data_IF_500182902675
#
_entry.id   IF_500182902675
#
_cell.length_a   1.000
_cell.length_b   1.000
_cell.length_c   1.000
_cell.angle_alpha   90.00
_cell.angle_beta   90.00
_cell.angle_gamma   90.00
#
_symmetry.space_group_name_H-M   'P 1'
#
loop_
_entity.id
_entity.type
_entity.pdbx_description
1 polymer ?
#
# COMPACT_ATOMS: atom_id res chain seq x y z
N UNK A 1 18.16 26.68 22.65
CA UNK A 1 16.28 26.71 23.66
C UNK A 1 15.39 26.78 22.50
N UNK A 2 14.51 25.85 22.70
CA UNK A 2 13.28 25.97 21.80
C UNK A 2 11.99 26.36 22.10
N UNK A 3 11.46 27.44 21.91
CA UNK A 3 10.29 27.93 22.67
C UNK A 3 9.31 26.60 22.16
N UNK A 4 8.36 25.90 22.63
CA UNK A 4 7.49 25.23 23.05
C UNK A 4 6.38 26.17 23.00
N UNK A 5 5.84 26.46 21.85
CA UNK A 5 3.99 26.96 21.50
C UNK A 5 3.06 26.51 21.87
N UNK A 6 2.96 25.92 23.09
CA UNK A 6 1.62 25.05 23.48
C UNK A 6 0.54 25.38 22.39
N UNK A 7 -0.23 24.54 22.12
CA UNK A 7 -1.35 24.17 20.91
C UNK A 7 -2.29 23.36 21.88
N UNK A 8 -3.05 24.81 22.51
CA UNK A 8 -4.35 24.60 23.64
C UNK A 8 -5.10 23.49 22.66
N UNK A 9 -5.42 22.65 22.90
CA UNK A 9 -7.30 21.77 22.86
C UNK A 9 -8.23 22.38 23.35
N UNK A 10 -8.98 22.43 22.11
CA UNK A 10 -10.17 22.92 22.89
C UNK A 10 -10.79 21.58 23.82
N UNK A 11 -11.26 22.09 24.93
CA UNK A 11 -12.26 21.58 26.18
C UNK A 11 -13.04 20.18 25.16
N UNK A 12 -12.47 19.04 25.72
CA UNK A 12 -13.58 18.03 26.14
C UNK A 12 -14.77 18.54 26.36
N UNK A 13 -15.67 18.89 26.03
CA UNK A 13 -17.13 18.74 26.29
C UNK A 13 -17.71 17.11 25.74
N UNK A 14 -18.17 16.70 27.36
CA UNK A 14 -18.80 15.25 27.49
C UNK A 14 -19.79 15.13 26.26
N UNK A 15 -19.14 14.57 25.23
CA UNK A 15 -20.09 13.77 24.20
C UNK A 15 -21.27 12.30 24.82
N UNK A 16 -22.45 13.42 24.75
CA UNK A 16 -23.35 12.36 25.38
C UNK A 16 -23.62 11.75 24.32
N UNK A 17 -23.63 10.15 24.59
CA UNK A 17 -23.92 8.81 23.64
C UNK A 17 -25.06 9.41 23.55
N UNK A 18 -25.57 9.70 21.83
CA UNK A 18 -26.22 9.74 21.10
C UNK A 18 -26.88 8.04 20.58
N UNK A 19 -28.31 7.79 21.37
CA UNK A 19 -28.21 6.64 21.32
C UNK A 19 -29.12 6.05 19.79
N UNK A 20 -28.67 6.94 18.79
CA UNK A 20 -28.84 6.31 17.65
C UNK A 20 -27.77 5.99 16.75
N UNK A 21 -27.31 4.97 16.66
CA UNK A 21 -26.36 5.03 15.33
C UNK A 21 -27.02 5.38 13.90
N UNK A 22 -26.72 6.51 13.86
CA UNK A 22 -27.22 7.55 12.57
C UNK A 22 -27.13 7.08 11.78
N UNK A 23 -28.08 6.58 10.84
CA UNK A 23 -28.49 6.39 9.33
C UNK A 23 -27.04 6.97 8.40
N UNK A 24 -26.82 5.85 7.99
CA UNK A 24 -25.45 6.58 6.24
C UNK A 24 -25.72 5.73 5.58
N UNK A 25 -26.17 6.01 4.05
CA UNK A 25 -26.42 5.31 3.06
C UNK A 25 -25.70 4.56 2.81
N UNK A 26 -24.39 5.03 2.70
CA UNK A 26 -22.85 4.61 1.68
C UNK A 26 -22.83 2.82 3.09
N UNK A 27 -22.57 3.03 3.95
CA UNK A 27 -22.91 1.89 4.99
C UNK A 27 -24.02 1.13 4.59
N UNK A 28 -25.30 1.27 4.55
CA UNK A 28 -26.54 0.46 4.23
C UNK A 28 -26.58 -0.25 2.79
N UNK A 29 -25.68 0.43 2.19
CA UNK A 29 -25.52 -0.14 0.55
C UNK A 29 -24.34 -0.93 0.64
N UNK A 30 -23.50 -0.63 1.68
CA UNK A 30 -22.05 -1.68 2.13
C UNK A 30 -20.99 -1.60 0.79
N UNK A 31 -21.42 -0.26 0.45
CA UNK A 31 -20.43 0.42 -0.17
C UNK A 31 -19.31 1.76 0.06
N UNK A 32 -19.46 1.77 1.52
CA UNK A 32 -18.46 2.35 2.43
C UNK A 32 -17.08 1.82 1.88
N UNK A 33 -16.75 0.77 1.67
CA UNK A 33 -15.15 0.27 1.65
C UNK A 33 -15.38 0.60 0.01
N UNK A 34 -15.68 1.17 -0.49
CA UNK A 34 -15.22 1.07 -2.43
C UNK A 34 -14.51 2.42 -2.92
N UNK A 35 -13.82 2.02 -3.56
CA UNK A 35 -12.81 3.03 -4.27
C UNK A 35 -13.61 4.26 -4.94
N UNK A 36 -14.54 3.21 -6.13
CA UNK A 36 -15.29 3.96 -7.18
C UNK A 36 -16.33 4.85 -6.32
N UNK A 37 -16.83 4.35 -5.33
CA UNK A 37 -17.35 5.18 -4.44
C UNK A 37 -17.25 7.12 -4.49
N UNK A 38 -15.88 6.86 -3.65
CA UNK A 38 -14.86 8.04 -3.38
C UNK A 38 -15.23 9.10 -5.21
N UNK A 39 -14.56 8.17 -6.10
CA UNK A 39 -14.16 8.82 -7.12
C UNK A 39 -16.21 9.31 -7.75
N UNK A 40 -16.74 8.71 -7.75
CA UNK A 40 -18.37 9.16 -8.30
C UNK A 40 -18.72 9.86 -7.06
N UNK A 41 -17.83 10.44 -6.41
CA UNK A 41 -18.27 11.63 -5.54
C UNK A 41 -17.49 12.83 -5.62
N UNK A 42 -16.28 12.76 -5.66
CA UNK A 42 -15.53 13.83 -6.29
C UNK A 42 -15.91 13.85 -7.47
N UNK A 43 -16.45 13.35 -8.75
CA UNK A 43 -17.34 14.13 -9.85
C UNK A 43 -18.03 14.35 -9.33
N UNK A 44 -19.42 13.56 -8.67
CA UNK A 44 -20.34 14.69 -8.24
C UNK A 44 -19.89 16.00 -7.67
N UNK A 45 -19.01 16.20 -6.97
CA UNK A 45 -18.43 17.43 -6.84
C UNK A 45 -17.79 18.61 -7.54
N UNK A 46 -17.21 18.02 -9.04
CA UNK A 46 -16.78 18.97 -9.96
C UNK A 46 -18.09 18.77 -11.05
N UNK A 47 -18.81 18.23 -11.62
CA UNK A 47 -20.07 18.52 -11.99
C UNK A 47 -21.26 19.36 -11.46
N UNK A 48 -20.94 19.71 -10.26
CA UNK A 48 -21.90 20.88 -9.17
C UNK A 48 -21.43 21.91 -9.19
N UNK A 49 -20.32 22.24 -9.42
CA UNK A 49 -19.44 23.61 -9.31
C UNK A 49 -19.02 23.88 -8.14
N UNK A 50 -19.23 23.48 -7.10
CA UNK A 50 -18.70 23.58 -6.05
C UNK A 50 -17.84 24.70 -5.16
N UNK A 51 -17.33 25.00 -6.65
CA UNK A 51 -16.17 25.81 -6.16
C UNK A 51 -14.74 24.89 -6.00
N UNK A 52 -14.72 23.32 -6.20
CA UNK A 52 -13.81 22.76 -5.98
C UNK A 52 -12.39 22.69 -6.73
N UNK A 53 -12.56 23.28 -8.26
CA UNK A 53 -11.35 23.46 -8.55
C UNK A 53 -10.10 24.62 -8.27
N UNK A 54 -11.42 25.67 -7.78
CA UNK A 54 -11.03 26.98 -6.99
C UNK A 54 -10.24 26.46 -5.84
N UNK A 55 -11.25 25.34 -4.85
CA UNK A 55 -10.39 25.00 -3.57
C UNK A 55 -8.96 24.62 -3.61
N UNK A 56 -8.91 23.65 -5.01
CA UNK A 56 -7.60 22.95 -5.23
C UNK A 56 -6.76 23.39 -6.16
N UNK A 57 -6.94 24.79 -6.02
CA UNK A 57 -6.12 25.39 -7.03
C UNK A 57 -5.47 24.59 -8.61
N UNK A 58 -6.54 24.21 -9.56
CA UNK A 58 -6.46 23.40 -10.63
C UNK A 58 -6.63 24.11 -11.20
N UNK A 59 -6.97 25.34 -11.62
CA UNK A 59 -6.64 26.03 -13.04
C UNK A 59 -7.46 25.40 -14.22
N UNK A 60 -8.98 24.92 -14.18
CA UNK A 60 -9.25 24.00 -15.44
C UNK A 60 -10.68 24.48 -15.44
N UNK A 61 -11.15 25.82 -15.85
CA UNK A 61 -12.45 25.55 -16.04
C UNK A 61 -12.44 26.26 -17.48
N UNK A 62 -13.62 26.05 -17.93
CA UNK A 62 -14.82 25.18 -17.84
C UNK A 62 -14.90 23.51 -18.05
N UNK A 63 -15.64 23.07 -17.19
CA UNK A 63 -15.54 21.02 -17.35
C UNK A 63 -16.65 21.38 -18.14
N UNK A 64 -16.56 20.34 -19.24
CA UNK A 64 -17.79 20.20 -20.03
C UNK A 64 -18.49 18.79 -19.90
N UNK A 65 -17.38 17.90 -19.13
CA UNK A 65 -17.69 16.23 -19.12
C UNK A 65 -16.89 15.76 -17.94
N UNK A 66 -17.70 15.06 -16.72
CA UNK A 66 -16.74 14.01 -15.75
C UNK A 66 -17.03 12.58 -16.54
N UNK A 67 -16.12 11.76 -16.68
CA UNK A 67 -15.80 10.35 -16.98
C UNK A 67 -15.58 9.88 -15.95
N UNK A 68 -15.75 8.31 -15.69
CA UNK A 68 -15.57 7.74 -14.33
C UNK A 68 -14.85 6.50 -15.11
N UNK A 69 -13.87 5.53 -14.66
CA UNK A 69 -12.71 4.25 -14.82
C UNK A 69 -12.41 4.29 -16.07
N UNK A 70 -11.92 5.80 -17.22
CA UNK A 70 -11.44 5.74 -18.41
C UNK A 70 -10.29 4.61 -18.50
N UNK A 71 -10.56 3.62 -19.59
CA UNK A 71 -9.34 2.40 -19.97
C UNK A 71 -8.77 3.15 -21.27
N UNK A 72 -7.05 2.95 -20.98
CA UNK A 72 -6.29 3.51 -22.16
C UNK A 72 -5.56 2.02 -21.90
N UNK A 73 -5.18 1.98 -23.86
CA UNK A 73 -3.87 1.15 -23.78
C UNK A 73 -2.88 1.36 -24.42
N UNK A 74 -1.61 1.60 -24.26
CA UNK A 74 -0.67 1.85 -24.81
C UNK A 74 0.80 0.36 -25.02
N UNK A 75 1.54 0.49 -26.34
CA UNK A 75 2.78 -0.44 -26.26
C UNK A 75 3.60 -0.08 -25.08
N UNK A 76 4.07 -1.11 -24.11
CA UNK A 76 4.96 -1.46 -22.84
C UNK A 76 5.95 -2.14 -24.10
N UNK A 77 7.35 -1.77 -24.27
CA UNK A 77 8.35 -2.19 -24.63
C UNK A 77 8.82 -2.68 -23.49
N UNK A 78 9.47 -3.99 -22.77
CA UNK A 78 10.31 -4.61 -22.05
C UNK A 78 11.39 -5.30 -22.39
N UNK A 79 12.37 -5.29 -21.76
CA UNK A 79 13.75 -6.07 -22.74
C UNK A 79 13.50 -7.77 -23.14
N UNK A 80 11.95 -8.22 -22.75
CA UNK A 80 12.05 -9.62 -23.03
C UNK A 80 10.46 -9.45 -24.45
N UNK A 81 9.59 -8.65 -24.10
CA UNK A 81 7.92 -8.77 -24.74
C UNK A 81 7.41 -7.33 -25.41
N UNK A 82 7.48 -6.74 -26.44
CA UNK A 82 6.47 -6.18 -26.41
C UNK A 82 4.90 -5.99 -26.23
N UNK A 83 4.51 -6.01 -25.20
CA UNK A 83 3.03 -6.05 -25.19
C UNK A 83 2.26 -4.64 -25.10
N UNK A 84 0.91 -5.06 -25.28
CA UNK A 84 -0.15 -3.86 -25.16
C UNK A 84 -0.68 -4.25 -23.52
N UNK A 85 -0.56 -2.73 -23.23
CA UNK A 85 -0.58 -2.98 -21.51
C UNK A 85 -1.81 -1.79 -21.49
N UNK A 86 -3.08 -2.51 -20.76
CA UNK A 86 -4.20 -1.49 -20.34
C UNK A 86 -3.86 -1.23 -18.80
N UNK A 87 -4.45 0.26 -18.92
CA UNK A 87 -4.36 1.30 -18.19
C UNK A 87 -6.15 2.00 -17.71
N UNK A 88 -6.84 1.69 -16.31
CA UNK A 88 -7.36 2.68 -16.25
C UNK A 88 -7.51 3.30 -15.02
N UNK A 89 -7.86 4.77 -15.53
CA UNK A 89 -7.94 5.99 -14.63
C UNK A 89 -9.38 6.33 -13.87
N UNK A 90 -9.37 6.73 -12.82
CA UNK A 90 -10.35 6.75 -12.04
C UNK A 90 -11.36 7.63 -12.10
N UNK A 91 -10.59 9.16 -12.74
CA UNK A 91 -11.61 10.39 -13.06
C UNK A 91 -10.77 10.38 -14.32
N UNK A 92 -11.10 11.21 -15.23
CA UNK A 92 -10.95 12.07 -16.40
C UNK A 92 -12.19 13.37 -16.68
N UNK A 93 -11.94 14.20 -16.31
CA UNK A 93 -12.65 15.65 -17.24
C UNK A 93 -11.94 16.16 -18.22
N UNK A 94 -13.13 16.74 -18.78
CA UNK A 94 -13.33 16.71 -20.15
C UNK A 94 -13.72 18.35 -20.60
N UNK A 95 -12.16 18.82 -21.11
CA UNK A 95 -13.20 20.39 -21.52
C UNK A 95 -13.94 20.62 -22.96
N UNK A 96 -14.36 22.33 -23.07
CA UNK A 96 -15.40 22.72 -24.38
C UNK A 96 -14.78 21.49 -25.43
N UNK A 97 -13.53 21.44 -25.67
CA UNK A 97 -13.05 20.71 -27.42
C UNK A 97 -12.85 19.34 -26.94
N UNK A 98 -13.78 18.78 -25.69
CA UNK A 98 -13.83 17.57 -25.56
C UNK A 98 -12.22 16.82 -25.51
N UNK A 99 -11.08 17.30 -24.90
CA UNK A 99 -9.90 16.99 -24.68
C UNK A 99 -9.81 16.91 -23.10
N UNK A 100 -8.98 15.96 -22.83
CA UNK A 100 -9.11 15.16 -21.23
C UNK A 100 -8.58 16.61 -20.65
N UNK A 101 -8.69 17.55 -20.16
CA UNK A 101 -8.26 18.78 -18.67
C UNK A 101 -7.68 18.25 -17.45
N UNK A 102 -8.23 17.41 -17.05
CA UNK A 102 -8.11 16.85 -15.52
C UNK A 102 -7.99 15.15 -15.74
N UNK A 103 -7.11 14.60 -14.88
CA UNK A 103 -7.33 13.30 -14.69
C UNK A 103 -7.35 13.51 -13.11
N UNK A 104 -7.45 12.60 -12.40
CA UNK A 104 -7.55 11.85 -11.08
C UNK A 104 -7.25 10.44 -11.07
N UNK A 105 -6.18 10.48 -9.74
CA UNK A 105 -6.33 8.70 -9.73
C UNK A 105 -6.56 9.07 -7.94
N UNK A 106 -7.36 8.42 -7.65
CA UNK A 106 -7.99 7.95 -6.20
C UNK A 106 -8.07 6.77 -5.56
N UNK A 107 -6.94 6.81 -4.48
CA UNK A 107 -6.47 5.82 -4.08
C UNK A 107 -7.23 6.00 -2.54
N UNK A 108 -7.82 5.57 -2.32
CA UNK A 108 -8.74 4.99 -0.75
C UNK A 108 -8.37 4.30 -0.03
N UNK A 109 -8.34 3.26 -0.79
CA UNK A 109 -7.85 1.73 -0.03
C UNK A 109 -6.46 1.02 0.06
N UNK A 110 -5.41 1.97 -0.67
CA UNK A 110 -3.75 1.99 -0.42
C UNK A 110 -3.10 3.41 -1.00
N UNK A 111 -1.90 3.39 -0.72
CA UNK A 111 -0.94 4.56 -1.26
C UNK A 111 -0.81 4.18 -3.06
N UNK A 112 -0.41 5.00 -3.79
CA UNK A 112 -0.05 4.86 -5.50
C UNK A 112 1.20 3.94 -5.08
N UNK A 113 1.19 3.26 -6.29
CA UNK A 113 2.55 2.71 -7.25
C UNK A 113 3.16 3.53 -8.08
N UNK A 114 4.62 4.09 -7.94
CA UNK A 114 5.20 4.77 -8.57
C UNK A 114 5.17 4.18 -10.39
N UNK A 115 5.27 3.34 -10.63
CA UNK A 115 4.92 2.45 -12.04
C UNK A 115 3.68 2.48 -12.31
N UNK A 116 2.88 3.03 -11.73
CA UNK A 116 1.02 3.16 -12.00
C UNK A 116 1.19 4.62 -12.72
N UNK A 117 1.58 5.43 -11.80
CA UNK A 117 2.00 6.66 -12.20
C UNK A 117 2.85 7.07 -13.22
N UNK A 118 4.14 6.24 -13.59
CA UNK A 118 4.88 6.35 -14.72
C UNK A 118 4.17 6.09 -15.68
N UNK A 119 3.31 5.28 -15.67
CA UNK A 119 2.63 4.35 -16.99
C UNK A 119 1.45 5.35 -17.47
N UNK A 120 0.70 5.94 -16.64
CA UNK A 120 -0.54 7.35 -16.95
C UNK A 120 0.46 8.70 -17.57
N UNK A 121 1.55 9.22 -17.00
CA UNK A 121 2.65 9.51 -17.55
C UNK A 121 3.18 9.18 -19.11
N UNK A 122 3.05 8.18 -19.44
CA UNK A 122 3.42 7.68 -20.88
C UNK A 122 2.20 7.69 -21.64
N UNK A 123 0.91 7.52 -20.95
CA UNK A 123 -0.05 7.59 -21.76
C UNK A 123 -0.12 9.35 -22.31
N UNK A 124 -0.14 10.36 -21.35
CA UNK A 124 -0.68 11.61 -21.55
C UNK A 124 0.33 12.49 -22.51
N UNK A 125 0.91 12.06 -22.04
CA UNK A 125 2.05 12.35 -23.10
C UNK A 125 1.77 12.44 -24.81
N UNK A 126 1.54 11.18 -24.61
CA UNK A 126 0.39 11.50 -26.58
C UNK A 126 -0.74 11.66 -26.62
N UNK A 127 -1.03 11.86 -25.58
CA UNK A 127 -2.32 12.80 -25.49
C UNK A 127 -2.98 14.08 -25.75
N UNK A 128 -2.40 14.30 -23.99
CA UNK A 128 -2.48 15.80 -23.55
C UNK A 128 -1.36 16.29 -22.86
N UNK A 129 -0.11 16.54 -23.17
CA UNK A 129 1.22 16.60 -22.56
C UNK A 129 0.90 18.08 -21.01
N UNK A 130 0.12 18.70 -21.37
CA UNK A 130 0.01 19.79 -20.25
C UNK A 130 -1.21 19.70 -19.43
N UNK A 131 -1.46 18.24 -19.39
CA UNK A 131 -3.03 17.48 -18.16
C UNK A 131 -2.55 17.85 -17.02
N UNK A 132 -3.85 18.60 -16.41
CA UNK A 132 -3.23 18.44 -15.19
C UNK A 132 -3.32 17.07 -14.43
N UNK A 133 -2.77 16.81 -13.09
CA UNK A 133 -2.72 15.43 -12.59
C UNK A 133 -2.72 15.49 -11.16
N UNK A 134 -3.88 15.34 -10.86
CA UNK A 134 -4.05 14.92 -9.16
C UNK A 134 -4.46 13.40 -8.57
N UNK A 135 -3.48 13.37 -7.54
CA UNK A 135 -3.95 11.96 -6.87
C UNK A 135 -4.35 12.13 -5.17
N UNK A 136 -5.86 11.83 -4.99
CA UNK A 136 -5.98 11.39 -4.05
C UNK A 136 -5.65 10.63 -2.74
N UNK A 137 -5.33 10.39 -1.55
CA UNK A 137 -4.69 9.57 -0.91
C UNK A 137 -4.91 9.83 0.64
N UNK A 138 -4.63 9.16 1.81
CA UNK A 138 -5.12 8.94 2.79
C UNK A 138 -4.06 10.44 3.36
N UNK A 139 -2.75 10.44 3.31
CA UNK A 139 -1.70 10.99 3.68
C UNK A 139 -0.64 11.68 2.27
N UNK A 140 -0.49 12.93 1.74
CA UNK A 140 0.59 13.12 1.20
C UNK A 140 1.75 13.05 1.21
N UNK A 141 2.33 12.91 3.04
CA UNK A 141 3.57 13.21 3.20
C UNK A 141 4.36 12.01 3.00
N UNK A 142 3.36 10.73 3.01
CA UNK A 142 3.98 9.16 2.96
C UNK A 142 4.15 8.71 1.69
N UNK A 143 3.80 10.04 0.50
CA UNK A 143 4.11 9.16 -0.92
C UNK A 143 5.41 10.59 -1.67
N UNK A 144 6.69 10.83 -0.94
CA UNK A 144 7.75 11.39 -1.31
C UNK A 144 7.99 11.81 -2.74
N UNK A 145 8.24 10.19 -3.12
CA UNK A 145 8.83 10.10 -4.60
C UNK A 145 7.96 10.55 -5.49
N UNK A 146 6.81 11.52 -5.27
CA UNK A 146 5.78 12.70 -5.97
C UNK A 146 6.49 13.89 -6.10
N UNK A 147 7.39 13.98 -5.67
CA UNK A 147 8.46 16.23 -5.51
C UNK A 147 8.65 15.65 -7.24
N UNK A 148 8.92 14.80 -7.36
CA UNK A 148 10.00 14.52 -8.91
C UNK A 148 8.98 14.15 -10.33
N UNK A 149 7.80 14.35 -9.86
CA UNK A 149 6.65 14.43 -10.78
C UNK A 149 5.89 15.57 -11.37
N UNK A 150 4.90 15.21 -12.24
CA UNK A 150 4.07 16.56 -12.56
C UNK A 150 2.29 16.15 -12.08
N UNK A 151 2.91 15.61 -10.98
CA UNK A 151 1.52 15.21 -10.18
C UNK A 151 0.89 15.41 -8.78
N UNK A 152 0.22 16.54 -8.52
CA UNK A 152 -0.34 17.41 -7.35
C UNK A 152 -0.81 15.97 -6.54
N UNK A 153 -0.40 16.04 -5.51
CA UNK A 153 -1.24 15.11 -4.35
C UNK A 153 -1.71 15.99 -3.08
N UNK A 154 -3.38 15.44 -3.09
CA UNK A 154 -4.26 16.14 -2.06
C UNK A 154 -4.39 14.85 -1.10
N UNK A 155 -4.62 14.91 -0.21
CA UNK A 155 -4.95 14.04 0.69
C UNK A 155 -6.27 14.12 1.03
N UNK A 156 -7.15 13.43 1.86
CA UNK A 156 -8.55 13.23 2.45
C UNK A 156 -9.11 14.17 3.07
N UNK A 157 -7.72 15.07 4.10
CA UNK A 157 -7.83 15.51 5.11
C UNK A 157 -8.76 17.28 4.12
N UNK A 158 -8.19 17.51 3.10
CA UNK A 158 -8.25 18.26 2.27
C UNK A 158 -9.41 18.15 2.03
N UNK A 159 -10.27 17.40 1.37
CA UNK A 159 -11.62 17.18 0.94
C UNK A 159 -12.51 17.04 2.22
N UNK A 160 -11.96 16.83 3.49
CA UNK A 160 -13.19 17.48 4.34
C UNK A 160 -12.99 18.78 4.84
N UNK A 161 -12.19 19.25 4.79
CA UNK A 161 -12.25 20.75 5.03
C UNK A 161 -12.76 21.74 3.81
N UNK A 162 -12.61 20.89 2.51
CA UNK A 162 -13.29 21.39 1.60
C UNK A 162 -14.88 21.12 1.78
N UNK A 163 -15.26 19.89 2.06
CA UNK A 163 -16.91 19.47 2.13
C UNK A 163 -17.26 20.48 3.82
N UNK A 164 -17.05 20.68 4.72
CA UNK A 164 -17.27 22.11 5.30
C UNK A 164 -17.49 23.06 5.14
N UNK A 165 -17.02 23.69 4.07
CA UNK A 165 -17.06 24.85 3.02
C UNK A 165 -18.50 24.55 2.44
N UNK A 166 -18.88 23.66 1.90
CA UNK A 166 -19.85 23.28 0.78
C UNK A 166 -21.18 23.14 1.53
N UNK A 167 -21.12 22.37 2.89
CA UNK A 167 -22.20 22.11 3.63
C UNK A 167 -22.78 23.50 4.28
N UNK A 168 -22.23 24.40 4.31
CA UNK A 168 -23.23 25.69 4.70
C UNK A 168 -23.33 26.42 3.98
N UNK A 169 -22.85 26.10 2.46
CA UNK A 169 -23.66 26.84 1.41
C UNK A 169 -24.60 26.28 0.45
N UNK A 170 -24.93 24.59 0.86
CA UNK A 170 -25.66 23.78 -0.26
C UNK A 170 -27.21 23.94 0.50
N UNK A 171 -27.84 24.50 -0.66
CA UNK A 171 -29.50 25.13 -0.33
C UNK A 171 -30.49 23.35 -0.89
N UNK A 172 -30.34 22.92 -1.23
CA UNK A 172 -30.95 21.87 -1.97
C UNK A 172 -30.54 20.59 -0.82
N UNK A 173 -31.99 20.40 -0.48
CA UNK A 173 -32.08 19.35 0.75
C UNK A 173 -31.56 18.10 0.83
N UNK A 174 -31.43 17.56 -1.06
CA UNK A 174 -31.18 16.11 -0.95
C UNK A 174 -29.71 15.76 -1.33
N UNK A 175 -28.97 17.28 -2.32
CA UNK A 175 -27.86 16.68 -2.30
C UNK A 175 -26.97 17.28 -0.65
N UNK A 176 -27.42 17.98 -0.30
CA UNK A 176 -27.55 18.51 1.66
C UNK A 176 -27.25 17.36 2.21
N UNK A 177 -28.32 16.67 2.03
CA UNK A 177 -28.12 14.82 2.92
C UNK A 177 -27.08 14.38 1.91
N UNK A 178 -26.89 14.20 0.98
CA UNK A 178 -25.70 13.17 0.30
C UNK A 178 -24.35 13.84 0.77
N UNK A 179 -23.84 15.19 0.77
CA UNK A 179 -22.58 15.83 0.95
C UNK A 179 -22.75 15.75 2.69
N UNK A 180 -23.33 15.62 3.81
CA UNK A 180 -23.26 15.35 4.93
C UNK A 180 -23.07 13.37 5.20
N UNK A 181 -23.87 12.91 4.41
CA UNK A 181 -23.22 11.41 4.40
C UNK A 181 -22.21 10.92 4.16
N UNK A 182 -22.18 11.72 3.72
CA UNK A 182 -20.12 11.52 3.09
C UNK A 182 -19.41 12.04 3.56
N UNK A 183 -19.77 13.09 4.24
CA UNK A 183 -18.36 13.53 5.05
C UNK A 183 -18.59 12.98 6.54
N UNK A 184 -19.65 13.08 7.15
CA UNK A 184 -19.49 11.72 8.17
C UNK A 184 -19.06 10.54 8.01
N UNK A 185 -19.25 10.16 7.09
CA UNK A 185 -18.13 8.70 6.23
C UNK A 185 -16.71 9.09 6.34
N UNK A 186 -16.34 9.87 5.39
CA UNK A 186 -14.80 10.38 5.70
C UNK A 186 -14.41 10.16 6.62
N UNK A 187 -14.70 11.08 7.62
CA UNK A 187 -14.43 11.96 8.48
C UNK A 187 -14.11 10.69 9.30
N UNK A 188 -15.27 9.63 9.39
CA UNK A 188 -14.92 8.45 10.61
C UNK A 188 -13.83 7.67 10.03
N UNK A 189 -13.66 7.34 8.51
CA UNK A 189 -12.35 6.65 7.76
C UNK A 189 -11.28 7.02 8.48
N UNK A 190 -11.23 8.68 8.33
CA UNK A 190 -10.07 9.97 8.44
C UNK A 190 -9.60 9.68 10.02
N UNK A 191 -10.48 9.79 11.07
CA UNK A 191 -10.33 9.48 12.80
C UNK A 191 -9.62 7.83 12.53
N UNK A 192 -9.97 6.51 12.18
CA UNK A 192 -9.93 5.72 11.88
C UNK A 192 -8.10 5.53 11.81
N UNK A 193 -7.93 5.94 10.44
CA UNK A 193 -6.99 6.26 10.20
C UNK A 193 -5.75 7.05 10.82
N UNK A 194 -5.70 7.85 11.28
CA UNK A 194 -5.16 8.36 12.51
C UNK A 194 -4.63 7.78 13.66
N UNK A 195 -5.85 6.92 13.74
CA UNK A 195 -5.86 5.97 15.58
C UNK A 195 -4.54 4.95 15.28
N UNK A 196 -4.83 4.24 13.91
CA UNK A 196 -3.89 3.09 13.49
C UNK A 196 -2.46 3.29 13.24
N UNK A 197 -2.31 5.27 12.33
CA UNK A 197 -1.14 5.64 12.28
C UNK A 197 -0.44 5.36 13.59
N UNK A 198 -1.14 6.16 14.39
CA UNK A 198 -0.97 5.96 15.86
C UNK A 198 0.13 4.94 16.36
N UNK A 199 -1.09 3.84 16.30
CA UNK A 199 -0.22 2.49 17.03
C UNK A 199 -1.05 1.61 16.50
N UNK A 200 -0.29 0.78 15.04
CA UNK A 200 -0.71 -0.58 14.68
C UNK A 200 -1.08 -1.38 15.13
N UNK A 201 -0.57 -1.36 16.78
CA UNK A 201 -0.41 -3.03 17.31
C UNK A 201 -1.70 -3.49 17.31
N UNK A 202 -2.77 -3.02 17.51
CA UNK A 202 -4.30 -3.35 17.17
C UNK A 202 -4.53 -4.32 15.69
N UNK A 203 -3.91 -3.96 14.65
CA UNK A 203 -4.39 -4.60 13.59
C UNK A 203 -3.10 -5.97 13.12
N UNK A 204 -1.99 -5.17 13.97
CA UNK A 204 -1.21 -6.42 13.68
C UNK A 204 -1.46 -8.15 14.91
N UNK A 205 -2.18 -7.59 15.75
CA UNK A 205 -2.75 -8.58 16.72
C UNK A 205 -4.09 -9.26 16.45
N UNK A 206 -4.86 -8.79 15.95
CA UNK A 206 -6.33 -9.16 15.26
C UNK A 206 -6.31 -8.95 13.63
N UNK A 207 -5.17 -10.03 12.86
CA UNK A 207 -5.05 -9.81 11.23
C UNK A 207 -5.82 -10.27 10.36
N UNK A 208 -6.64 -11.49 11.21
CA UNK A 208 -7.75 -11.89 10.54
C UNK A 208 -9.49 -11.41 10.87
N UNK A 209 -9.24 -10.58 10.86
CA UNK A 209 -10.73 -10.10 11.49
C UNK A 209 -11.28 -9.32 10.51
N UNK A 210 -12.70 -9.62 9.95
CA UNK A 210 -12.54 -8.72 8.72
C UNK A 210 -12.82 -7.42 8.14
N UNK A 211 -13.35 -6.80 9.09
CA UNK A 211 -13.47 -5.25 9.38
C UNK A 211 -11.67 -4.75 9.73
N UNK A 212 -10.66 -5.83 9.73
CA UNK A 212 -9.37 -4.72 10.01
C UNK A 212 -9.13 -5.21 8.37
N UNK A 213 -9.62 -5.91 7.82
CA UNK A 213 -8.79 -5.81 6.78
C UNK A 213 -8.76 -4.50 5.69
N UNK A 214 -9.40 -3.48 5.34
CA UNK A 214 -9.44 -2.19 4.78
C UNK A 214 -8.04 -1.60 5.48
N UNK A 215 -7.92 -1.63 6.68
CA UNK A 215 -7.14 -0.46 7.37
C UNK A 215 -5.56 -1.28 7.34
N UNK A 216 -5.47 -2.71 7.25
CA UNK A 216 -4.44 -4.10 7.36
C UNK A 216 -3.75 -3.23 5.37
N UNK A 217 -4.75 -3.24 4.75
CA UNK A 217 -4.12 -3.40 3.47
C UNK A 217 -3.90 -1.57 3.21
N UNK A 218 -4.52 -0.83 3.41
CA UNK A 218 -4.28 0.68 3.61
C UNK A 218 -2.67 1.28 4.41
N UNK A 219 -2.51 0.46 5.51
CA UNK A 219 -1.02 0.64 6.15
C UNK A 219 -0.26 -0.52 5.84
N UNK A 220 -0.53 -1.49 4.91
CA UNK A 220 0.74 -2.01 4.56
C UNK A 220 1.17 -1.66 3.13
N UNK A 221 0.47 -0.70 2.72
CA UNK A 221 0.74 -0.04 1.69
C UNK A 221 1.36 1.28 2.26
N UNK A 222 1.73 1.90 3.01
CA UNK A 222 2.18 2.88 3.52
C UNK A 222 3.11 2.32 3.88
N UNK A 223 3.63 1.40 4.64
CA UNK A 223 4.60 0.16 5.51
C UNK A 223 5.61 0.15 4.10
N UNK A 224 4.87 -0.21 2.69
CA UNK A 224 5.69 -0.31 1.53
C UNK A 224 6.21 0.75 1.20
N UNK A 225 5.52 1.70 0.93
CA UNK A 225 6.63 2.92 0.56
C UNK A 225 7.59 3.21 1.42
N UNK A 226 7.19 3.27 2.06
CA UNK A 226 8.33 3.93 3.67
C UNK A 226 9.52 2.76 3.45
N UNK A 227 9.62 1.38 3.00
CA UNK A 227 10.69 0.21 2.74
C UNK A 227 11.03 0.45 1.47
N UNK A 228 10.17 1.07 0.30
CA UNK A 228 10.88 1.76 -0.73
C UNK A 228 11.81 2.89 -1.07
N UNK A 229 11.31 4.05 -0.01
CA UNK A 229 12.42 4.73 0.31
C UNK A 229 13.33 4.63 1.37
N UNK A 230 13.66 3.79 2.38
CA UNK A 230 14.72 3.39 3.06
C UNK A 230 15.72 2.15 2.56
N UNK A 231 14.95 1.80 1.51
CA UNK A 231 15.98 0.37 0.82
C UNK A 231 16.34 0.87 0.13
N UNK A 232 16.07 1.78 -0.80
CA UNK A 232 16.63 2.70 -2.16
C UNK A 232 16.73 1.38 -3.36
N UNK A 233 15.70 1.34 -3.73
CA UNK A 233 15.75 1.07 -5.24
C UNK A 233 16.75 0.96 -6.35
N UNK A 234 17.26 0.51 -7.21
CA UNK A 234 16.76 -0.91 -7.37
C UNK A 234 17.37 -2.08 -6.31
N UNK A 235 18.05 -1.81 -5.49
CA UNK A 235 18.45 -3.19 -4.76
C UNK A 235 17.58 -4.17 -4.28
N UNK A 236 16.38 -3.94 -3.95
CA UNK A 236 15.16 -4.49 -3.81
C UNK A 236 14.32 -4.57 -4.42
N UNK A 237 13.33 -5.72 -4.09
CA UNK A 237 12.25 -5.71 -5.10
C UNK A 237 10.99 -5.81 -4.23
N UNK A 238 10.01 -5.26 -4.12
CA UNK A 238 9.14 -5.14 -2.95
C UNK A 238 7.47 -5.72 -3.84
N UNK A 239 6.85 -7.03 -3.51
CA UNK A 239 5.83 -8.00 -4.11
C UNK A 239 5.04 -7.42 -2.51
N UNK A 240 3.84 -7.03 -2.97
CA UNK A 240 2.40 -6.53 -1.70
C UNK A 240 1.38 -7.78 -2.69
N UNK A 241 1.18 -8.44 -1.75
CA UNK A 241 -0.07 -9.31 -2.09
C UNK A 241 -1.30 -8.50 -1.44
N UNK A 242 -2.62 -7.32 -1.87
CA UNK A 242 -3.14 -7.08 -1.02
C UNK A 242 -4.54 -7.71 -0.87
N UNK A 243 -4.49 -9.12 -1.17
CA UNK A 243 -5.65 -9.94 -0.47
C UNK A 243 -6.55 -10.93 -1.22
N UNK A 244 -5.36 -11.84 -1.94
CA UNK A 244 -5.98 -12.98 -1.74
C UNK A 244 -6.45 -13.69 -0.96
N UNK A 245 -5.20 -13.61 0.09
CA UNK A 245 -5.15 -14.09 1.24
C UNK A 245 -5.95 -13.47 2.24
N UNK A 246 -6.90 -13.68 3.46
CA UNK A 246 -6.55 -13.67 4.15
C UNK A 246 -6.38 -12.27 5.26
N UNK A 247 -4.98 -12.09 5.19
CA UNK A 247 -4.10 -11.56 5.73
C UNK A 247 -3.10 -10.27 4.49
N UNK A 248 -2.93 -9.20 4.19
CA UNK A 248 -2.12 -9.00 3.31
C UNK A 248 -0.63 -9.29 3.53
N UNK A 249 0.36 -9.53 2.50
CA UNK A 249 1.75 -9.74 2.66
C UNK A 249 2.49 -8.30 1.92
N UNK A 250 3.79 -8.44 2.45
CA UNK A 250 4.65 -7.45 1.94
C UNK A 250 6.12 -8.74 1.55
N UNK A 251 6.66 -9.27 0.36
CA UNK A 251 7.63 -9.95 0.25
C UNK A 251 8.72 -9.04 -0.09
N UNK A 252 9.57 -9.23 0.48
CA UNK A 252 11.29 -8.30 0.45
C UNK A 252 12.30 -8.81 -0.27
N UNK A 253 12.61 -8.86 -1.36
CA UNK A 253 13.36 -9.25 -2.07
C UNK A 253 14.03 -8.98 -2.66
N UNK A 254 15.65 -9.16 -1.73
CA UNK A 254 17.05 -8.28 -2.20
C UNK A 254 17.10 -8.74 -3.31
N UNK A 255 17.97 -8.03 -4.31
CA UNK A 255 18.41 -8.68 -5.57
C UNK A 255 20.05 -9.44 -5.43
N UNK A 256 20.65 -9.44 -4.19
CA UNK A 256 21.58 -9.93 -4.34
C UNK A 256 21.59 -11.24 -3.34
N UNK A 257 20.08 -11.07 -3.04
CA UNK A 257 19.93 -12.93 -2.23
C UNK A 257 19.03 -13.63 -3.19
N UNK A 258 19.67 -13.48 -4.33
CA UNK A 258 19.03 -14.93 -5.43
C UNK A 258 20.91 -15.56 -6.12
N UNK A 259 20.41 -16.75 -5.75
CA UNK A 259 21.87 -17.55 -6.20
C UNK A 259 21.71 -18.59 -6.84
N UNK A 260 22.00 -18.79 -8.41
CA UNK A 260 21.07 -19.50 -9.52
C UNK A 260 19.48 -19.89 -9.30
N UNK A 261 19.01 -20.77 -9.03
CA UNK A 261 17.76 -21.19 -9.26
C UNK A 261 16.98 -20.73 -7.53
N UNK A 262 17.60 -20.21 -6.55
CA UNK A 262 17.18 -19.92 -5.66
C UNK A 262 16.78 -18.36 -5.51
N UNK A 263 15.63 -17.80 -4.90
CA UNK A 263 15.68 -16.89 -4.79
C UNK A 263 15.26 -16.57 -3.35
N UNK A 264 16.12 -15.82 -2.24
CA UNK A 264 15.75 -15.81 -0.90
C UNK A 264 14.43 -14.39 -0.66
N UNK A 265 14.25 -14.64 0.45
CA UNK A 265 12.87 -13.19 0.51
C UNK A 265 12.75 -13.10 2.26
N UNK A 266 12.39 -11.96 2.58
CA UNK A 266 11.85 -11.65 4.00
C UNK A 266 10.28 -11.31 3.50
N UNK A 267 9.14 -12.06 3.97
CA UNK A 267 7.70 -12.20 3.95
C UNK A 267 7.47 -10.77 5.37
N UNK A 268 6.85 -9.85 5.19
CA UNK A 268 6.04 -9.64 6.53
C UNK A 268 4.36 -9.77 6.33
N UNK A 269 4.09 -10.46 7.50
CA UNK A 269 2.52 -10.93 7.41
C UNK A 269 2.14 -10.72 8.85
N UNK A 270 1.05 -9.83 8.92
CA UNK A 270 0.66 -9.99 10.33
C UNK A 270 1.44 -9.59 11.35
N UNK A 271 1.38 -9.94 12.27
CA UNK A 271 2.58 -9.89 13.43
C UNK A 271 4.22 -10.41 13.57
N UNK A 272 3.94 -10.90 11.79
CA UNK A 272 5.02 -12.15 11.75
C UNK A 272 6.41 -11.57 10.88
N UNK A 273 7.26 -11.34 11.11
CA UNK A 273 8.89 -11.29 10.06
C UNK A 273 8.97 -12.97 9.65
N UNK A 274 9.07 -13.43 8.39
CA UNK A 274 9.54 -14.91 7.79
C UNK A 274 10.55 -14.94 6.97
N UNK A 275 11.47 -15.41 7.23
CA UNK A 275 12.75 -15.20 6.10
C UNK A 275 11.80 -16.86 5.54
N UNK A 276 11.96 -16.60 3.93
CA UNK A 276 11.62 -17.63 2.75
C UNK A 276 13.24 -18.18 1.91
N UNK A 277 12.92 -19.56 1.13
CA UNK A 277 13.82 -19.54 -0.42
C UNK A 277 12.46 -19.99 -1.03
N UNK A 278 12.71 -19.09 -2.21
CA UNK A 278 12.04 -19.71 -3.45
C UNK A 278 12.65 -20.69 -4.34
N UNK A 279 11.94 -21.34 -5.09
CA UNK A 279 12.63 -22.04 -5.87
C UNK A 279 12.06 -21.61 -7.57
N UNK A 280 13.05 -21.11 -7.92
CA UNK A 280 12.81 -19.72 -9.40
C UNK A 280 11.64 -21.06 -10.53
N UNK A 281 12.66 -22.21 -10.52
CA UNK A 281 12.52 -23.58 -12.07
C UNK A 281 12.01 -24.54 -11.55
N UNK A 282 11.02 -24.72 -10.76
CA UNK A 282 10.54 -26.11 -10.40
C UNK A 282 9.54 -26.34 -11.57
N UNK A 283 10.11 -26.58 -12.46
CA UNK A 283 9.06 -27.23 -14.09
C UNK A 283 10.12 -28.06 -15.06
N UNK A 284 11.19 -28.52 -14.61
CA UNK A 284 11.51 -29.80 -15.83
C UNK A 284 10.55 -31.03 -16.00
N UNK A 285 10.59 -30.92 -17.32
CA UNK A 285 9.32 -32.13 -17.96
C UNK A 285 10.13 -33.52 -17.67
N UNK A 286 11.77 -33.47 -16.97
CA UNK A 286 12.11 -34.80 -17.56
C UNK A 286 12.40 -34.91 -15.84
N UNK A 287 11.31 -36.44 -15.69
CA UNK A 287 11.92 -37.42 -14.43
C UNK A 287 13.35 -37.55 -13.65
N UNK A 288 14.11 -37.12 -14.12
CA UNK A 288 15.59 -37.34 -14.03
C UNK A 288 16.23 -36.30 -13.73
N UNK A 289 16.08 -35.52 -14.69
CA UNK A 289 16.41 -33.83 -14.30
C UNK A 289 15.37 -32.91 -12.90
N UNK A 290 14.50 -33.52 -13.14
CA UNK A 290 13.29 -33.21 -11.49
C UNK A 290 14.43 -34.15 -10.18
N UNK A 291 14.49 -35.33 -10.48
CA UNK A 291 15.17 -35.71 -9.13
C UNK A 291 16.43 -35.27 -8.88
N UNK A 292 17.82 -34.93 -9.69
CA UNK A 292 18.60 -34.36 -9.14
C UNK A 292 18.36 -32.83 -8.94
N UNK A 293 17.50 -31.87 -9.15
CA UNK A 293 17.15 -30.77 -8.92
C UNK A 293 16.58 -31.09 -7.45
N UNK A 294 16.00 -31.72 -6.91
CA UNK A 294 15.44 -32.50 -5.88
C UNK A 294 16.38 -32.51 -4.62
N UNK A 295 17.77 -33.14 -5.00
CA UNK A 295 18.55 -33.68 -4.30
C UNK A 295 19.62 -32.19 -4.08
N UNK A 296 20.10 -31.52 -4.93
CA UNK A 296 20.22 -30.46 -5.15
C UNK A 296 19.93 -29.47 -4.17
N UNK A 297 18.60 -29.30 -4.36
CA UNK A 297 17.57 -28.50 -3.31
C UNK A 297 17.66 -28.93 -1.75
N UNK A 298 17.55 -29.97 -1.30
CA UNK A 298 17.51 -30.24 -0.26
C UNK A 298 18.69 -30.61 0.16
N UNK A 299 19.48 -30.60 -0.12
CA UNK A 299 21.29 -30.30 0.20
C UNK A 299 21.06 -28.68 0.61
N UNK A 300 20.83 -27.96 -0.29
CA UNK A 300 20.80 -26.19 0.02
C UNK A 300 20.38 -25.74 0.86
N UNK A 301 18.91 -26.44 1.14
CA UNK A 301 18.36 -26.12 2.11
C UNK A 301 18.62 -26.83 3.86
N UNK A 302 19.37 -28.41 3.34
CA UNK A 302 20.45 -28.67 4.61
C UNK A 302 21.03 -27.58 5.53
N UNK A 303 22.07 -27.07 4.52
CA UNK A 303 23.19 -26.33 4.78
C UNK A 303 22.40 -25.07 5.45
N UNK A 304 22.00 -24.43 4.46
CA UNK A 304 20.65 -23.72 5.25
C UNK A 304 20.39 -23.36 6.71
N UNK A 305 19.68 -24.67 6.76
CA UNK A 305 19.15 -25.07 8.19
C UNK A 305 20.32 -24.98 9.11
N UNK A 306 21.37 -25.60 8.36
CA UNK A 306 22.34 -25.64 9.71
C UNK A 306 23.48 -24.78 9.83
N UNK A 307 23.32 -23.66 8.78
CA UNK A 307 23.70 -22.24 8.92
C UNK A 307 23.07 -21.40 10.15
N UNK A 308 21.94 -21.59 9.94
CA UNK A 308 20.56 -20.58 10.52
C UNK A 308 20.73 -21.11 12.05
N UNK A 309 20.75 -22.55 12.69
CA UNK A 309 20.86 -23.43 13.89
C UNK A 309 22.46 -22.65 14.46
N UNK A 310 23.76 -22.73 13.60
CA UNK A 310 24.58 -22.40 14.38
C UNK A 310 24.92 -20.70 14.74
N UNK A 311 24.13 -20.39 13.88
CA UNK A 311 24.31 -18.46 13.71
C UNK A 311 23.45 -17.37 14.45
N UNK A 312 21.96 -17.86 14.53
CA UNK A 312 20.91 -17.37 14.88
C UNK A 312 20.48 -18.32 16.41
N UNK A 313 20.75 -19.22 16.43
CA UNK A 313 19.90 -19.90 17.68
C UNK A 313 18.89 -20.14 17.22
N UNK A 314 18.06 -20.89 18.60
CA UNK A 314 17.13 -22.12 18.44
C UNK A 314 15.83 -21.41 19.40
N UNK A 315 16.22 -20.82 20.62
CA UNK A 315 15.56 -20.57 21.43
C UNK A 315 14.23 -19.47 21.80
N UNK A 316 14.01 -18.79 20.77
CA UNK A 316 12.62 -18.36 20.81
C UNK A 316 12.34 -17.93 19.04
N UNK A 317 12.90 -18.59 17.94
CA UNK A 317 12.56 -18.98 16.92
C UNK A 317 12.42 -20.38 16.70
N UNK A 318 11.05 -20.35 15.84
CA UNK A 318 10.27 -21.81 15.23
C UNK A 318 10.92 -21.78 14.43
N UNK A 319 12.26 -22.68 13.60
CA UNK A 319 12.76 -23.41 12.66
C UNK A 319 11.37 -24.46 12.35
N UNK A 320 10.67 -24.21 11.37
CA UNK A 320 9.60 -25.14 10.82
C UNK A 320 10.73 -25.82 9.85
N UNK A 321 10.96 -27.42 9.72
CA UNK A 321 10.88 -28.07 8.61
C UNK A 321 9.73 -27.81 7.42
N UNK A 322 10.16 -27.91 6.44
CA UNK A 322 9.47 -28.36 5.18
C UNK A 322 7.80 -28.69 5.07
N UNK A 323 6.73 -27.52 5.52
CA UNK A 323 5.64 -28.06 5.16
C UNK A 323 5.02 -28.45 3.52
N UNK A 324 5.74 -29.31 3.16
CA UNK A 324 5.74 -29.98 1.22
C UNK A 324 3.94 -29.52 1.17
N UNK A 325 3.92 -27.69 0.29
CA UNK A 325 2.56 -27.53 -0.15
C UNK A 325 2.79 -27.58 -2.07
N UNK A 326 4.12 -27.47 -2.34
CA UNK A 326 4.41 -27.45 -3.43
C UNK A 326 6.17 -27.21 -3.66
N UNK A 327 6.70 -27.75 -4.58
CA UNK A 327 7.98 -27.64 -5.41
C UNK A 327 8.88 -26.10 -5.07
N UNK A 328 8.29 -25.24 -4.50
CA UNK A 328 8.43 -23.92 -4.80
C UNK A 328 8.81 -22.72 -3.80
N UNK A 329 8.47 -23.02 -2.62
CA UNK A 329 8.97 -22.45 -1.25
C UNK A 329 9.13 -23.06 -0.20
N UNK A 330 9.69 -22.68 0.80
CA UNK A 330 10.31 -23.30 1.85
C UNK A 330 10.35 -22.11 3.03
N UNK A 331 10.01 -22.23 3.96
CA UNK A 331 10.19 -21.08 5.12
C UNK A 331 10.82 -21.26 6.32
N UNK A 332 12.25 -20.53 7.13
CA UNK A 332 13.31 -21.20 7.17
C UNK A 332 13.17 -20.19 8.67
N UNK A 333 12.75 -18.92 9.01
CA UNK A 333 13.14 -18.37 10.41
C UNK A 333 11.94 -17.62 10.63
N UNK A 334 11.35 -17.33 11.63
CA UNK A 334 10.31 -16.37 12.30
C UNK A 334 10.49 -15.58 13.00
N UNK A 335 10.40 -14.10 13.27
CA UNK A 335 10.20 -13.81 14.81
C UNK A 335 8.65 -12.96 14.42
N UNK A 336 8.17 -13.04 15.94
CA UNK A 336 6.88 -11.93 16.33
C UNK A 336 7.69 -10.72 16.54
N UNK A 337 6.64 -9.85 15.68
CA UNK A 337 7.42 -8.18 15.64
C UNK A 337 6.83 -7.97 17.56
N UNK A 338 5.71 -8.09 17.76
CA UNK A 338 5.65 -7.62 18.99
C UNK A 338 5.84 -8.47 20.26
N UNK A 339 6.34 -9.55 20.09
CA UNK A 339 6.94 -10.54 21.35
C UNK A 339 7.98 -9.84 21.91
N UNK A 340 8.64 -8.33 21.39
CA UNK A 340 9.87 -7.92 22.25
C UNK A 340 9.25 -6.64 22.44
N UNK A 341 8.29 -6.18 22.22
CA UNK A 341 7.53 -4.60 22.70
C UNK A 341 6.85 -4.68 23.47
N UNK A 342 7.64 -4.03 24.56
CA UNK A 342 6.80 -3.43 25.91
C UNK A 342 5.60 -3.26 25.93
N UNK A 343 4.59 -3.62 26.55
CA UNK A 343 2.73 -3.92 26.64
C UNK A 343 2.66 -1.67 26.41
N UNK A 344 3.54 -0.90 26.83
CA UNK A 344 3.32 0.29 26.77
C UNK A 344 3.65 1.12 25.32
N UNK A 345 4.83 0.19 24.89
CA UNK A 345 5.01 1.02 23.23
C UNK A 345 4.04 1.23 22.07
N UNK A 346 3.76 2.11 21.69
CA UNK A 346 3.13 2.45 20.20
C UNK A 346 3.70 1.44 19.19
N UNK A 347 3.11 1.34 18.49
CA UNK A 347 3.84 0.01 17.12
C UNK A 347 3.86 1.35 16.12
N UNK A 348 4.38 2.01 15.94
CA UNK A 348 4.26 2.99 14.76
C UNK A 348 5.29 2.45 13.29
N UNK A 349 5.02 3.02 11.76
CA UNK A 349 5.57 2.22 10.67
C UNK A 349 6.20 2.92 10.87
N UNK A 350 7.65 3.62 11.45
CA UNK A 350 9.03 3.34 11.23
C UNK A 350 9.54 2.01 12.46
N UNK A 351 9.02 1.86 13.57
CA UNK A 351 9.47 0.60 14.13
C UNK A 351 9.22 0.02 13.41
N UNK A 352 8.06 -0.69 12.95
CA UNK A 352 8.54 -1.73 11.17
C UNK A 352 9.69 -1.86 10.68
N UNK A 353 9.53 -0.46 9.98
CA UNK A 353 10.63 -0.58 9.48
C UNK A 353 11.75 -0.61 9.80
N UNK A 354 12.04 -0.48 11.16
CA UNK A 354 13.45 -1.08 11.81
C UNK A 354 13.65 -2.30 12.04
N UNK A 355 12.07 -2.82 12.48
CA UNK A 355 12.33 -4.30 12.43
C UNK A 355 12.28 -5.63 11.82
N UNK A 356 12.02 -4.54 10.56
CA UNK A 356 12.11 -5.27 8.70
C UNK A 356 13.71 -5.09 8.92
N UNK A 357 14.57 -3.94 8.87
CA UNK A 357 15.50 -3.85 8.53
C UNK A 357 16.57 -4.74 9.70
N UNK A 358 16.32 -4.44 10.59
CA UNK A 358 17.38 -5.38 11.99
C UNK A 358 16.98 -6.97 11.67
N UNK A 359 15.73 -7.46 10.99
CA UNK A 359 15.58 -8.48 10.80
C UNK A 359 16.47 -8.94 9.30
N UNK A 360 16.62 -8.14 8.66
CA UNK A 360 17.45 -7.95 7.09
C UNK A 360 18.59 -8.48 7.61
N UNK A 361 19.41 -6.94 8.16
CA UNK A 361 20.67 -7.45 8.20
C UNK A 361 21.04 -8.71 9.52
N UNK A 362 20.62 -9.13 10.30
CA UNK A 362 20.50 -10.07 11.02
C UNK A 362 20.63 -11.56 10.31
N UNK A 363 19.75 -11.76 8.82
CA UNK A 363 19.40 -12.54 8.14
C UNK A 363 20.43 -12.32 7.03
N UNK A 364 20.85 -11.26 6.88
CA UNK A 364 22.06 -10.73 6.04
C UNK A 364 23.38 -11.46 6.01
N UNK A 365 23.71 -10.92 7.40
CA UNK A 365 24.79 -11.31 8.10
C UNK A 365 25.55 -12.62 8.21
N UNK A 366 24.26 -12.92 9.30
CA UNK A 366 24.78 -14.32 9.68
C UNK A 366 24.37 -15.76 8.99
N UNK A 367 23.66 -15.64 7.79
CA UNK A 367 22.93 -16.76 7.06
C UNK A 367 23.46 -16.49 5.22
N UNK A 368 23.06 -15.64 4.96
CA UNK A 368 23.37 -14.96 3.12
C UNK A 368 24.59 -14.86 2.96
N UNK A 369 25.73 -14.49 3.67
CA UNK A 369 27.21 -13.69 3.34
C UNK A 369 27.23 -15.67 3.42
N UNK A 370 26.91 -16.66 4.03
CA UNK A 370 27.56 -17.60 4.56
C UNK A 370 26.98 -18.47 3.50
N UNK A 371 25.92 -18.87 3.40
CA UNK A 371 25.25 -19.82 2.04
C UNK A 371 26.12 -19.10 0.87
N UNK A 372 26.29 -17.55 0.28
CA UNK A 372 27.21 -17.40 -0.60
C UNK A 372 28.65 -17.82 -1.01
N UNK A 373 29.11 -18.10 0.27
CA UNK A 373 30.25 -18.76 0.57
C UNK A 373 30.43 -20.52 -0.01
N UNK A 374 29.34 -21.22 -0.01
CA UNK A 374 28.97 -22.20 -0.26
C UNK A 374 28.63 -22.51 -1.55
N UNK A 375 27.49 -21.78 -1.93
CA UNK A 375 27.05 -22.29 -3.33
C UNK A 375 28.15 -21.78 -4.42
N UNK A 376 29.27 -20.72 -4.65
CA UNK A 376 30.24 -19.93 -5.44
C UNK A 376 31.83 -21.31 -5.47
N UNK A 377 31.63 -22.10 -4.19
CA UNK A 377 32.35 -23.44 -4.20
C UNK A 377 31.39 -24.80 -5.13
#
# INVERSE_FOLDING_TARGET
MYNTSTLLYPNEKDEQQDPGGKFNIFEVLGKDDKELIHSAFIKFLLENDYGFCEYFSLDIHPIKQVRLERSYSFKKQSKEKTGKVKRRIDIEALGEDDKPVLVIENKFKAFPYKGQLEDYDKIYKQHNPDIKKVLFCFDKNLVPFINNTNWEVKDYQEILGFLETVLVKEEDPEKLMFLEHYYKFLSGYYKEYNKYLCDFRFLLEKPTMAENKFWLRLMYSAVRIRLEDEFKEPKFRFLVNPGNTSVPLINIIPAHWTFGDYEFLIQFQGNELKFYVHILNGKTKNEEELKEQKIQTEKILNDTIEIIRKNIGTSDQKIKSFKRVNFGSCYLVKKHITSELKENKKVTIDMLIKEVFGFYEMINLNVITKIKHITLK
#
